data_IF_547433612058
#
_entry.id   IF_547433612058
#
_cell.length_a   1.000
_cell.length_b   1.000
_cell.length_c   1.000
_cell.angle_alpha   90.00
_cell.angle_beta   90.00
_cell.angle_gamma   90.00
#
_symmetry.space_group_name_H-M   'P 1'
#
loop_
_entity.id
_entity.type
_entity.pdbx_description
1 polymer ?
#
# COMPACT_ATOMS: atom_id res chain seq x y z
N UNK A 1 -4.41 -28.71 -3.94
CA UNK A 1 -4.35 -28.60 -3.93
C UNK A 1 -4.68 -27.21 -4.16
N UNK A 2 -4.54 -27.42 -3.58
CA UNK A 2 -4.84 -25.74 -3.02
C UNK A 2 -4.74 -24.95 -4.09
N UNK A 3 -5.89 -24.73 -4.15
CA UNK A 3 -6.13 -23.11 -5.22
C UNK A 3 -5.20 -22.06 -4.82
N UNK A 4 -4.10 -22.12 -5.62
CA UNK A 4 -3.36 -20.84 -5.08
C UNK A 4 -3.89 -19.77 -6.08
N UNK A 5 -5.13 -19.23 -5.20
CA UNK A 5 -6.04 -17.84 -5.66
C UNK A 5 -4.45 -16.75 -5.09
N UNK A 6 -3.79 -16.56 -6.31
CA UNK A 6 -2.95 -15.43 -6.02
C UNK A 6 -3.46 -14.01 -5.62
N UNK A 7 -4.02 -13.66 -4.24
CA UNK A 7 -4.07 -12.30 -3.76
C UNK A 7 -3.43 -11.36 -4.03
N UNK A 8 -3.69 -10.32 -4.52
CA UNK A 8 -2.81 -9.24 -4.61
C UNK A 8 -3.25 -8.17 -3.96
N UNK A 9 -2.64 -7.79 -3.10
CA UNK A 9 -2.90 -6.59 -2.06
C UNK A 9 -2.13 -5.04 -2.32
N UNK A 10 -2.99 -4.35 -2.18
CA UNK A 10 -2.21 -2.95 -2.21
C UNK A 10 -2.21 -2.42 -0.82
N UNK A 11 -0.53 -1.92 -0.79
CA UNK A 11 -0.34 -1.27 0.77
C UNK A 11 0.03 0.31 0.56
N UNK A 12 -0.86 0.92 1.56
CA UNK A 12 -0.45 2.18 1.34
C UNK A 12 0.70 2.30 2.21
N UNK A 13 1.09 3.02 2.52
CA UNK A 13 2.79 3.61 2.87
C UNK A 13 3.32 2.50 3.47
N UNK A 14 4.18 1.87 4.23
CA UNK A 14 4.62 0.36 4.76
C UNK A 14 6.15 0.42 4.82
N UNK A 15 6.57 1.71 4.48
CA UNK A 15 8.18 1.81 4.40
C UNK A 15 8.42 1.47 5.67
N UNK A 16 7.90 1.82 7.11
CA UNK A 16 8.27 1.65 8.03
C UNK A 16 8.71 0.77 8.89
N UNK A 17 9.05 0.39 9.75
CA UNK A 17 8.98 -1.06 10.81
C UNK A 17 7.66 -1.58 10.65
N UNK A 18 7.08 -1.20 11.19
CA UNK A 18 5.55 -2.39 10.83
C UNK A 18 5.32 -2.31 9.37
N UNK A 19 5.51 -1.58 8.57
CA UNK A 19 5.16 -1.80 7.61
C UNK A 19 6.13 -2.94 6.61
N UNK A 20 7.45 -2.88 7.12
CA UNK A 20 8.03 -3.89 6.32
C UNK A 20 8.06 -5.29 7.35
N UNK A 21 7.54 -5.55 8.77
CA UNK A 21 6.63 -6.85 9.49
C UNK A 21 5.94 -7.15 8.93
N UNK A 22 4.52 -6.54 8.24
CA UNK A 22 3.63 -7.10 7.39
C UNK A 22 3.85 -7.26 6.44
N UNK A 23 4.83 -6.60 5.41
CA UNK A 23 4.84 -7.12 3.75
C UNK A 23 5.99 -8.54 4.25
N UNK A 24 6.76 -9.05 5.07
CA UNK A 24 6.82 -10.16 5.48
C UNK A 24 5.87 -11.26 5.74
N UNK A 25 5.35 -10.80 6.49
CA UNK A 25 3.96 -11.87 6.40
C UNK A 25 3.38 -12.05 5.43
N UNK A 26 3.27 -10.87 4.55
CA UNK A 26 1.99 -10.99 3.57
C UNK A 26 2.91 -11.78 2.11
N UNK A 27 4.23 -11.50 2.16
CA UNK A 27 5.09 -12.41 1.36
C UNK A 27 4.87 -14.34 1.03
N UNK A 28 5.46 -14.46 2.99
CA UNK A 28 4.93 -15.69 3.18
C UNK A 28 3.16 -16.40 2.93
N UNK A 29 2.25 -15.49 2.66
CA UNK A 29 1.59 -16.00 1.98
C UNK A 29 1.13 -16.21 0.53
N UNK A 30 2.31 -15.70 -0.21
CA UNK A 30 2.18 -15.35 -1.48
C UNK A 30 1.30 -14.50 -2.03
N UNK A 31 1.76 -13.25 -1.55
CA UNK A 31 0.22 -12.37 -2.06
C UNK A 31 1.41 -11.80 -2.88
N UNK A 32 0.57 -10.98 -3.83
CA UNK A 32 1.08 -10.09 -4.73
C UNK A 32 0.84 -8.61 -4.36
N UNK A 33 1.98 -7.94 -3.91
CA UNK A 33 1.99 -6.25 -3.70
C UNK A 33 1.95 -5.48 -4.47
N UNK A 34 1.45 -4.43 -4.23
CA UNK A 34 1.78 -3.16 -4.89
C UNK A 34 1.71 -2.23 -3.50
N UNK A 35 3.30 -1.72 -3.35
CA UNK A 35 3.40 -0.88 -2.31
C UNK A 35 3.57 0.34 -2.86
N UNK A 36 2.98 1.26 -2.00
CA UNK A 36 2.58 2.86 -2.42
C UNK A 36 3.71 3.55 -1.33
N UNK A 37 4.45 4.17 -1.76
CA UNK A 37 5.29 4.88 -0.81
C UNK A 37 5.87 6.26 -1.53
N UNK A 38 6.24 6.65 0.06
CA UNK A 38 6.40 8.41 -0.42
C UNK A 38 7.91 8.52 -0.45
N UNK A 39 8.27 7.58 -0.11
CA UNK A 39 10.35 7.62 -0.63
C UNK A 39 10.33 6.98 -1.57
N UNK A 40 11.41 7.77 -2.46
CA UNK A 40 12.18 7.52 -4.06
C UNK A 40 12.75 6.38 -4.03
N UNK A 41 12.75 5.98 -4.88
CA UNK A 41 13.43 4.65 -5.31
C UNK A 41 13.59 3.94 -4.19
N UNK A 42 12.54 3.37 -3.51
CA UNK A 42 12.53 2.69 -2.19
C UNK A 42 12.37 1.00 -3.02
N UNK A 43 11.75 0.97 -4.14
CA UNK A 43 12.26 -0.56 -4.80
C UNK A 43 13.37 -0.75 -4.45
N UNK A 44 14.99 -0.21 -4.75
CA UNK A 44 16.03 -0.46 -4.54
C UNK A 44 16.62 -1.81 -3.08
N UNK A 45 15.80 -0.42 -2.59
CA UNK A 45 15.37 -1.09 -0.40
C UNK A 45 14.95 -2.33 -0.71
N UNK A 46 13.58 -2.37 -1.12
CA UNK A 46 12.83 -3.53 -1.16
C UNK A 46 13.42 -4.89 -1.59
N UNK A 47 14.31 -4.73 -2.60
CA UNK A 47 14.89 -5.75 -3.21
C UNK A 47 16.36 -6.36 -2.36
N UNK A 48 16.71 -5.70 -1.73
CA UNK A 48 17.79 -5.77 -0.61
C UNK A 48 16.76 -6.64 0.53
N UNK A 49 16.24 -5.98 1.13
CA UNK A 49 15.49 -6.30 2.55
C UNK A 49 15.13 -7.75 2.15
N UNK A 50 13.81 -7.84 0.87
CA UNK A 50 13.53 -9.55 0.74
C UNK A 50 13.90 -9.63 -0.79
N UNK A 51 14.82 -10.28 -0.94
CA UNK A 51 15.35 -10.95 -2.39
C UNK A 51 13.99 -11.74 -3.03
N UNK A 52 14.05 -11.58 -4.47
CA UNK A 52 12.98 -12.64 -4.62
C UNK A 52 11.63 -11.94 -4.54
N UNK A 53 11.14 -10.89 -4.50
CA UNK A 53 10.25 -10.26 -3.80
C UNK A 53 9.05 -10.08 -4.90
N UNK A 54 8.17 -10.23 -4.89
CA UNK A 54 6.71 -10.18 -5.55
C UNK A 54 6.23 -8.82 -5.05
N UNK A 55 6.69 -7.67 -5.09
CA UNK A 55 6.47 -6.24 -4.41
C UNK A 55 6.72 -5.19 -5.56
N UNK A 56 5.63 -4.41 -6.07
CA UNK A 56 6.15 -3.63 -7.15
C UNK A 56 5.82 -2.31 -6.05
N UNK A 57 6.87 -1.55 -6.30
CA UNK A 57 6.77 -0.22 -5.57
C UNK A 57 6.86 1.03 -6.02
N UNK A 58 5.22 1.97 -6.07
CA UNK A 58 4.80 2.81 -6.41
C UNK A 58 5.17 4.01 -5.53
N UNK A 59 5.57 5.25 -5.99
CA UNK A 59 5.48 6.51 -5.23
C UNK A 59 4.14 7.23 -5.61
N UNK A 60 4.19 7.76 -4.49
CA UNK A 60 2.86 8.62 -3.84
C UNK A 60 3.09 9.95 -3.79
N UNK A 61 2.16 10.78 -2.92
CA UNK A 61 1.68 11.91 -2.35
C UNK A 61 0.64 12.64 -2.54
N UNK A 62 0.50 13.27 -1.10
CA UNK A 62 -1.00 13.24 -0.87
C UNK A 62 -1.59 14.09 -1.68
N UNK A 63 -0.88 15.41 -2.84
CA UNK A 63 -1.25 16.33 -3.99
C UNK A 63 -1.33 15.04 -5.15
N UNK A 64 -1.18 13.23 -5.03
CA UNK A 64 -1.78 12.92 -6.59
C UNK A 64 -1.84 11.35 -5.84
N UNK A 65 -2.54 12.20 -5.12
CA UNK A 65 -3.89 10.19 -4.79
C UNK A 65 -4.13 9.49 -6.28
N UNK A 66 -4.85 10.11 -7.14
CA UNK A 66 -5.04 9.81 -8.09
C UNK A 66 -3.98 8.52 -9.00
N UNK A 67 -2.46 8.38 -8.81
CA UNK A 67 -1.47 7.59 -9.05
C UNK A 67 -2.21 6.18 -8.51
N UNK A 68 -3.22 6.19 -7.00
CA UNK A 68 -3.14 5.04 -6.77
C UNK A 68 -4.42 4.51 -7.14
N UNK A 69 -5.51 4.69 -7.87
CA UNK A 69 -6.60 3.85 -8.20
C UNK A 69 -6.05 3.85 -9.83
N UNK A 70 -4.88 4.34 -10.13
CA UNK A 70 -4.63 4.32 -11.61
C UNK A 70 -4.07 2.93 -11.36
N UNK A 71 -3.30 2.23 -10.41
CA UNK A 71 -2.39 1.23 -9.83
C UNK A 71 -3.04 0.01 -9.32
N UNK A 72 -4.49 -0.03 -8.78
CA UNK A 72 -5.41 -0.87 -8.12
C UNK A 72 -6.19 -1.92 -8.84
N UNK A 73 -5.69 -2.37 -10.28
CA UNK A 73 -6.90 -3.09 -11.06
C UNK A 73 -6.80 -4.75 -10.37
N UNK A 74 -7.71 -5.23 -10.56
CA UNK A 74 -7.83 -6.79 -9.90
C UNK A 74 -6.98 -6.82 -8.49
N UNK A 75 -7.03 -6.04 -7.29
CA UNK A 75 -6.47 -5.71 -5.93
C UNK A 75 -7.70 -6.29 -5.34
N UNK A 76 -7.26 -7.02 -4.47
CA UNK A 76 -8.27 -7.83 -3.70
C UNK A 76 -8.31 -7.40 -2.07
N UNK A 77 -7.11 -6.55 -1.57
CA UNK A 77 -7.55 -5.78 -0.58
C UNK A 77 -6.65 -4.62 -0.57
N UNK A 78 -7.03 -3.54 0.43
CA UNK A 78 -6.18 -2.50 0.57
C UNK A 78 -5.89 -2.20 1.67
N UNK A 79 -4.72 -2.02 2.67
CA UNK A 79 -4.14 -1.70 3.53
C UNK A 79 -3.76 -0.93 3.83
N UNK A 80 -3.99 -0.05 4.47
CA UNK A 80 -3.91 1.83 4.58
C UNK A 80 -2.79 1.40 6.31
N UNK A 81 -1.59 1.98 5.92
CA UNK A 81 -0.86 2.38 7.22
C UNK A 81 -0.13 3.52 6.90
N UNK A 82 -1.14 4.81 6.21
CA UNK A 82 -0.41 6.31 6.52
C UNK A 82 -0.95 6.07 7.82
N UNK A 83 -0.19 7.67 7.76
CA UNK A 83 -0.55 8.40 9.42
C UNK A 83 -0.29 7.85 10.85
N UNK A 84 0.49 6.34 10.40
CA UNK A 84 0.81 6.15 12.36
C UNK A 84 2.29 6.64 11.85
N UNK A 85 2.21 7.70 13.44
CA UNK A 85 3.44 7.95 14.01
C UNK A 85 3.95 9.59 13.01
N UNK A 86 3.31 9.63 12.46
CA UNK A 86 3.66 10.75 10.70
C UNK A 86 3.25 11.75 11.05
N UNK A 87 4.34 12.94 11.06
CA UNK A 87 3.31 14.39 10.63
C UNK A 87 4.73 15.21 11.15
N UNK A 88 4.93 15.70 9.63
CA UNK A 88 5.94 16.33 9.04
C UNK A 88 6.10 17.75 8.71
N UNK A 89 4.72 18.44 8.53
CA UNK A 89 3.88 19.48 8.12
C UNK A 89 3.16 19.98 8.50
N UNK A 90 2.59 21.31 9.36
CA UNK A 90 1.45 21.31 9.45
C UNK A 90 0.25 21.07 8.49
N UNK A 91 -0.87 20.47 8.71
CA UNK A 91 -1.77 19.86 7.89
C UNK A 91 -1.59 18.36 7.29
N UNK A 92 -0.52 17.91 7.61
CA UNK A 92 -0.21 16.74 6.86
C UNK A 92 -1.23 15.35 7.24
N UNK A 93 -1.22 15.58 9.12
CA UNK A 93 -2.02 15.05 9.52
C UNK A 93 -3.10 14.88 9.26
N UNK A 94 -3.59 16.16 9.32
CA UNK A 94 -4.61 15.96 9.08
C UNK A 94 -5.66 15.30 7.64
N UNK A 95 -4.85 15.77 6.29
CA UNK A 95 -4.75 15.17 5.34
C UNK A 95 -4.67 13.81 5.50
N UNK A 96 -3.70 13.33 5.91
CA UNK A 96 -3.28 12.21 5.45
C UNK A 96 -4.63 11.19 6.85
N UNK A 97 -5.06 11.22 8.04
CA UNK A 97 -6.12 10.74 8.18
C UNK A 97 -7.44 11.20 7.94
N UNK A 98 -7.73 12.31 7.44
CA UNK A 98 -9.21 12.10 6.57
C UNK A 98 -9.56 12.25 5.16
N UNK A 99 -7.88 12.55 3.93
CA UNK A 99 -8.16 12.81 2.82
C UNK A 99 -7.91 11.59 2.27
N UNK A 100 -7.11 10.61 2.89
CA UNK A 100 -6.38 9.32 2.46
C UNK A 100 -7.60 8.15 2.75
N UNK A 101 -7.72 8.03 3.94
CA UNK A 101 -9.08 7.09 4.31
C UNK A 101 -10.78 7.66 3.43
N UNK A 102 -10.74 8.60 3.27
CA UNK A 102 -12.03 9.25 2.58
C UNK A 102 -11.87 8.86 0.96
N UNK A 103 -10.49 8.90 0.49
CA UNK A 103 -10.32 8.21 -1.33
C UNK A 103 -10.28 7.03 -1.25
N UNK A 104 -10.14 6.31 -0.73
CA UNK A 104 -9.42 4.90 -0.51
C UNK A 104 -11.25 3.99 -0.36
N UNK A 105 -11.79 4.74 0.64
CA UNK A 105 -12.99 4.31 0.70
C UNK A 105 -14.10 4.13 -0.49
N UNK A 106 -13.83 5.80 -1.38
CA UNK A 106 -14.58 5.83 -2.65
C UNK A 106 -13.65 4.92 -3.16
N UNK A 107 -12.48 4.83 -4.05
CA UNK A 107 -11.97 4.37 -4.26
C UNK A 107 -12.43 2.33 -4.56
N UNK A 108 -12.53 1.85 -3.49
CA UNK A 108 -12.86 0.48 -2.75
C UNK A 108 -13.93 0.17 -3.50
N UNK A 109 -14.92 1.16 -3.10
CA UNK A 109 -16.58 0.80 -3.64
C UNK A 109 -16.49 0.94 -5.37
N UNK A 110 -15.63 2.09 -5.89
CA UNK A 110 -15.74 1.88 -7.48
C UNK A 110 -15.30 1.31 -8.33
N UNK A 111 -14.38 0.51 -7.52
CA UNK A 111 -13.40 -0.57 -8.44
C UNK A 111 -14.11 -2.08 -7.14
N UNK A 112 -14.67 -2.34 -6.92
CA UNK A 112 -15.40 -3.67 -6.15
C UNK A 112 -14.55 -3.78 -5.42
N UNK A 113 -13.66 -3.67 -4.34
CA UNK A 113 -12.71 -4.43 -3.92
C UNK A 113 -13.58 -4.26 -2.58
N UNK A 114 -13.09 -5.79 -1.94
CA UNK A 114 -13.82 -6.60 -0.97
C UNK A 114 -13.10 -6.04 0.32
N UNK A 115 -12.35 -5.61 0.27
CA UNK A 115 -11.73 -5.46 2.06
C UNK A 115 -10.86 -4.19 2.11
N UNK A 116 -11.01 -3.25 2.81
CA UNK A 116 -10.30 -2.29 3.26
C UNK A 116 -10.51 -1.89 4.87
N UNK A 117 -8.63 -2.01 5.00
CA UNK A 117 -8.44 -1.92 6.46
C UNK A 117 -7.68 -0.85 6.78
#
# INVERSE_FOLDING_TARGET
MGTNINKKIAVIGGSGFLGKSLLKLLLNENAEIILFTRKKNYQKNLNKIFPDNNIKCIQWNINNLNIIEENIKNVNCIINLCGILYENKNGDFFRVHTDVPAFLGKISLKNKIKTLI
#
